data_IF_471678577333
#
_entry.id   IF_471678577333
#
_cell.length_a   1.000
_cell.length_b   1.000
_cell.length_c   1.000
_cell.angle_alpha   90.00
_cell.angle_beta   90.00
_cell.angle_gamma   90.00
#
_symmetry.space_group_name_H-M   'P 1'
#
loop_
_entity.id
_entity.type
_entity.pdbx_description
1 polymer ?
#
# COMPACT_ATOMS: atom_id res chain seq x y z
N UNK A 1 -14.60 11.04 -2.54
CA UNK A 1 -12.99 11.45 -1.99
C UNK A 1 -12.58 9.69 -1.80
N UNK A 2 -13.14 9.08 -1.34
CA UNK A 2 -12.33 7.76 -1.47
C UNK A 2 -11.57 7.47 -2.89
N UNK A 3 -12.12 7.66 -4.42
CA UNK A 3 -11.64 7.68 -5.14
C UNK A 3 -9.97 7.99 -5.41
N UNK A 4 -10.19 9.22 -5.13
CA UNK A 4 -8.78 10.44 -4.70
C UNK A 4 -7.97 9.80 -3.77
N UNK A 5 -8.20 9.29 -3.02
CA UNK A 5 -7.39 8.69 -2.05
C UNK A 5 -6.96 7.31 -2.06
N UNK A 6 -7.45 6.21 -3.21
CA UNK A 6 -7.02 5.14 -3.73
C UNK A 6 -6.30 5.51 -4.64
N UNK A 7 -5.96 6.55 -5.46
CA UNK A 7 -4.77 7.12 -6.57
C UNK A 7 -3.40 7.91 -5.34
N UNK A 8 -4.04 8.41 -4.32
CA UNK A 8 -2.81 9.13 -3.60
C UNK A 8 -2.19 7.91 -3.02
N UNK A 9 -3.29 6.80 -2.05
CA UNK A 9 -2.15 6.30 -1.95
C UNK A 9 -1.43 4.79 -2.60
N UNK A 10 -2.15 4.75 -3.88
CA UNK A 10 -1.31 4.30 -5.13
C UNK A 10 0.11 4.75 -5.70
N UNK A 11 0.32 6.22 -5.67
CA UNK A 11 1.28 7.30 -5.64
C UNK A 11 1.86 7.03 -4.74
N UNK A 12 1.66 7.06 -3.38
CA UNK A 12 2.72 6.83 -2.29
C UNK A 12 3.43 5.73 -2.58
N UNK A 13 2.42 4.40 -2.63
CA UNK A 13 3.36 3.03 -2.57
C UNK A 13 4.62 2.88 -3.74
N UNK A 14 4.06 3.44 -4.99
CA UNK A 14 4.72 3.56 -6.26
C UNK A 14 6.23 4.31 -5.67
N UNK A 15 6.28 5.82 -5.38
CA UNK A 15 6.97 6.44 -4.61
C UNK A 15 7.60 5.52 -3.39
N UNK A 16 7.35 5.13 -2.99
CA UNK A 16 8.36 4.05 -1.74
C UNK A 16 8.62 3.07 -2.17
N UNK A 17 8.41 2.60 -2.81
CA UNK A 17 8.92 1.07 -3.50
C UNK A 17 9.87 1.40 -4.85
N UNK A 18 10.09 2.40 -5.64
CA UNK A 18 11.00 3.17 -6.54
C UNK A 18 12.33 4.13 -6.05
N UNK A 19 12.16 4.66 -4.73
CA UNK A 19 12.87 5.40 -4.07
C UNK A 19 13.82 4.45 -3.71
N UNK A 20 15.31 4.41 -4.27
CA UNK A 20 15.97 4.12 -4.02
C UNK A 20 17.21 4.55 -3.25
N UNK A 21 16.80 5.34 -1.79
CA UNK A 21 17.56 5.71 -1.30
C UNK A 21 18.56 4.97 0.06
N UNK A 22 18.55 3.48 -0.60
CA UNK A 22 19.51 2.72 0.43
C UNK A 22 18.90 2.41 1.81
N UNK A 23 17.60 3.05 2.53
CA UNK A 23 17.36 3.01 3.74
C UNK A 23 16.62 1.87 4.05
N UNK A 24 16.92 1.78 5.39
CA UNK A 24 15.74 0.61 5.75
C UNK A 24 14.56 1.25 5.61
N UNK A 25 13.46 0.73 5.44
CA UNK A 25 11.75 0.73 5.53
C UNK A 25 11.30 -0.15 6.47
N UNK A 26 10.30 0.21 6.86
CA UNK A 26 9.33 -0.19 8.25
C UNK A 26 8.09 0.01 7.90
N UNK A 27 7.31 -0.89 7.60
CA UNK A 27 5.86 -0.77 7.69
C UNK A 27 4.97 -0.90 8.83
N UNK A 28 4.72 -0.28 9.49
CA UNK A 28 3.67 0.37 10.52
C UNK A 28 2.46 -0.08 11.00
N UNK A 29 1.55 -0.28 9.84
CA UNK A 29 0.20 -0.50 9.61
C UNK A 29 0.24 -2.32 9.57
N UNK A 30 -1.24 -2.72 9.87
CA UNK A 30 -1.29 -4.57 9.75
C UNK A 30 -0.81 -4.59 8.50
N UNK A 31 -0.43 -5.84 8.10
CA UNK A 31 -0.41 -6.60 6.82
C UNK A 31 -1.54 -6.97 5.90
N UNK A 32 -2.87 -6.95 6.42
CA UNK A 32 -3.83 -6.64 5.17
C UNK A 32 -4.05 -5.09 4.68
N UNK A 33 -3.71 -4.17 6.08
CA UNK A 33 -3.42 -3.11 4.86
C UNK A 33 -2.40 -2.67 3.88
N UNK A 34 -1.60 -3.36 4.43
CA UNK A 34 -0.23 -2.96 3.35
C UNK A 34 -0.64 -3.81 1.69
N UNK A 35 -1.79 -5.42 1.95
CA UNK A 35 -2.04 -5.68 1.09
C UNK A 35 -3.06 -4.71 0.07
N UNK A 36 -4.27 -3.96 0.79
CA UNK A 36 -5.12 -3.22 0.51
C UNK A 36 -4.39 -2.14 -0.52
N UNK A 37 -3.14 -1.49 0.43
CA UNK A 37 -2.51 -0.31 -0.35
C UNK A 37 -1.65 -1.05 -2.25
N UNK A 38 -1.01 -2.27 -1.89
CA UNK A 38 -0.41 -2.62 -3.16
C UNK A 38 -1.85 -2.99 -3.81
N UNK A 39 -2.44 -3.44 -3.63
CA UNK A 39 -4.19 -3.80 -4.14
C UNK A 39 -4.41 -2.46 -5.12
N UNK A 40 -4.26 -1.19 -4.59
CA UNK A 40 -4.76 0.38 -5.38
C UNK A 40 -3.33 0.07 -6.24
N UNK A 41 -2.11 0.37 -6.01
CA UNK A 41 -1.21 0.38 -6.59
C UNK A 41 -1.14 -0.53 -7.60
N UNK A 42 -1.36 -1.85 -8.04
CA UNK A 42 -1.69 -2.34 -8.82
C UNK A 42 -2.78 -1.93 -9.86
N UNK A 43 -4.00 -1.59 -9.16
CA UNK A 43 -4.89 -1.47 -9.64
C UNK A 43 -5.07 0.01 -10.80
N UNK A 44 -4.26 0.76 -10.41
CA UNK A 44 -3.85 1.74 -11.15
C UNK A 44 -2.46 1.84 -12.01
N UNK A 45 -2.13 0.94 -12.37
CA UNK A 45 -0.86 0.31 -12.89
C UNK A 45 0.09 1.94 -12.81
N UNK A 46 0.49 1.95 -11.41
CA UNK A 46 1.50 2.90 -11.11
C UNK A 46 2.89 2.55 -11.03
N UNK A 47 2.91 0.97 -11.66
CA UNK A 47 4.40 0.74 -11.10
C UNK A 47 4.44 -0.44 -12.52
N UNK A 48 5.34 -0.33 -12.96
CA UNK A 48 5.97 -1.37 -14.37
C UNK A 48 7.16 -2.01 -14.32
N UNK A 49 7.34 -3.07 -14.58
CA UNK A 49 8.58 -3.74 -14.60
C UNK A 49 9.41 -3.50 -15.73
N UNK A 50 11.10 -3.63 -15.32
CA UNK A 50 11.94 -2.84 -16.16
C UNK A 50 12.41 -2.97 -17.05
N UNK A 51 11.54 -4.01 -18.07
CA UNK A 51 11.44 -4.38 -19.38
C UNK A 51 9.55 -3.20 -20.19
N UNK A 52 9.54 -2.75 -18.99
CA UNK A 52 7.83 -1.56 -19.42
C UNK A 52 6.36 -2.51 -19.63
N UNK A 53 7.00 -3.93 -18.87
CA UNK A 53 5.88 -4.82 -18.68
C UNK A 53 4.78 -4.16 -17.33
N UNK A 54 3.70 -4.49 -17.45
CA UNK A 54 2.65 -4.29 -16.43
C UNK A 54 3.02 -5.12 -15.20
N UNK A 55 3.42 -4.75 -13.91
CA UNK A 55 4.20 -5.37 -12.87
C UNK A 55 2.28 -6.39 -12.07
N UNK A 56 2.79 -7.56 -12.24
CA UNK A 56 2.12 -8.81 -11.79
C UNK A 56 1.71 -8.57 -10.10
N UNK A 57 0.51 -8.37 -10.09
CA UNK A 57 0.43 -8.34 -8.47
C UNK A 57 0.82 -9.31 -7.43
N UNK A 58 1.45 -10.38 -7.63
CA UNK A 58 2.54 -10.99 -6.96
C UNK A 58 3.13 -10.48 -6.90
N UNK A 59 4.26 -10.36 -7.75
CA UNK A 59 5.72 -9.57 -7.60
C UNK A 59 5.69 -8.42 -7.48
N UNK A 60 4.22 -7.48 -7.23
CA UNK A 60 4.49 -6.67 -6.98
C UNK A 60 4.34 -6.64 -4.90
N UNK A 61 3.87 -7.65 -4.53
CA UNK A 61 3.60 -8.19 -3.10
C UNK A 61 5.26 -8.75 -3.33
N UNK A 62 5.58 -9.76 -3.33
CA UNK A 62 7.44 -9.91 -3.06
C UNK A 62 8.19 -9.01 -2.99
N UNK A 63 7.68 -7.85 -3.80
CA UNK A 63 8.96 -6.53 -3.87
C UNK A 63 8.44 -5.87 -2.32
N UNK A 64 7.41 -5.47 -2.27
CA UNK A 64 6.76 -4.65 -1.06
C UNK A 64 7.60 -5.28 -0.03
N UNK A 65 6.86 -6.73 0.24
CA UNK A 65 7.19 -7.81 1.65
C UNK A 65 8.45 -7.65 1.46
N UNK A 66 9.42 -7.83 0.54
CA UNK A 66 11.14 -7.84 0.77
C UNK A 66 11.57 -6.30 0.99
N UNK A 67 11.18 -5.26 0.88
CA UNK A 67 11.45 -3.95 1.36
C UNK A 67 10.99 -3.70 2.67
N UNK A 68 10.10 -4.34 3.18
CA UNK A 68 9.74 -3.76 4.20
C UNK A 68 9.82 -5.05 5.31
N UNK A 69 11.19 -5.97 4.86
CA UNK A 69 10.87 -6.96 6.21
C UNK A 69 10.01 -7.89 6.30
N UNK A 70 8.97 -8.07 5.90
CA UNK A 70 7.53 -8.91 5.79
C UNK A 70 7.33 -10.10 5.24
N UNK A 71 7.21 -11.20 6.07
CA UNK A 71 6.87 -12.47 4.95
C UNK A 71 5.56 -12.15 4.36
N UNK A 72 5.95 -13.12 3.03
CA UNK A 72 4.83 -12.91 1.93
C UNK A 72 4.09 -13.20 2.30
N UNK A 73 2.61 -13.44 2.23
CA UNK A 73 1.23 -13.94 2.89
C UNK A 73 1.06 -15.52 1.38
N UNK A 74 0.57 -16.36 2.07
CA UNK A 74 0.57 -17.81 1.49
C UNK A 74 -0.95 -17.46 0.28
N UNK A 75 -1.56 -16.40 0.38
CA UNK A 75 -2.59 -16.11 -0.54
C UNK A 75 -2.80 -14.23 -0.50
N UNK A 76 -2.24 -13.81 -0.99
CA UNK A 76 -2.15 -12.14 -0.96
C UNK A 76 -3.69 -11.57 -1.64
N UNK A 77 -4.26 -12.61 -3.05
CA UNK A 77 -5.47 -11.85 -3.57
C UNK A 77 -6.41 -12.41 -2.07
N UNK A 78 -6.67 -13.41 -1.81
CA UNK A 78 -7.70 -13.47 -0.35
C UNK A 78 -7.37 -12.78 0.76
N UNK A 79 -6.16 -12.09 0.77
CA UNK A 79 -6.39 -11.30 2.27
C UNK A 79 -6.89 -9.61 1.28
N UNK A 80 -6.27 -9.28 0.13
CA UNK A 80 -7.20 -7.93 -0.25
C UNK A 80 -8.27 -8.34 -0.59
N UNK A 81 -9.13 -9.68 -0.96
CA UNK A 81 -10.40 -9.74 -0.66
C UNK A 81 -10.88 -9.34 0.75
N UNK A 82 -10.25 -9.98 1.62
CA UNK A 82 -11.31 -10.07 3.31
C UNK A 82 -10.38 -8.48 3.58
N UNK A 83 -9.58 -7.59 3.00
CA UNK A 83 -9.35 -6.31 3.64
C UNK A 83 -10.41 -5.01 3.17
N UNK A 84 -10.89 -5.70 1.42
CA UNK A 84 -12.17 -4.91 0.84
C UNK A 84 -13.52 -5.21 1.64
N UNK A 85 -13.71 -6.11 2.06
CA UNK A 85 -15.23 -6.27 2.30
C UNK A 85 -15.19 -6.13 4.26
N UNK A 86 -14.54 -5.42 4.74
CA UNK A 86 -14.18 -5.18 6.29
C UNK A 86 -15.26 -4.31 6.56
N UNK A 87 -16.42 -4.19 5.24
CA UNK A 87 -17.67 -3.28 5.91
C UNK A 87 -18.30 -3.90 7.62
N UNK A 88 -18.17 -2.57 8.63
CA UNK A 88 -19.00 -3.38 9.62
C UNK A 88 -18.15 -4.36 10.56
N UNK A 89 -16.81 -4.33 10.18
CA UNK A 89 -15.39 -4.87 11.31
C UNK A 89 -15.00 -3.69 12.21
N UNK A 90 -14.83 -3.84 13.35
CA UNK A 90 -14.04 -3.01 14.66
C UNK A 90 -13.17 -2.23 14.09
N UNK A 91 -12.07 -2.43 12.67
CA UNK A 91 -10.97 -1.74 12.03
C UNK A 91 -11.74 -1.21 10.53
N UNK A 92 -11.30 -0.16 10.16
CA UNK A 92 -11.72 0.41 9.64
C UNK A 92 -10.83 0.07 8.01
N UNK A 93 -11.17 0.25 6.51
CA UNK A 93 -10.30 -0.05 5.70
C UNK A 93 -8.86 0.96 5.79
N UNK A 94 -8.07 0.80 4.90
CA UNK A 94 -6.78 1.71 4.60
C UNK A 94 -7.37 2.76 4.62
N UNK A 95 -8.14 2.94 3.61
CA UNK A 95 -8.70 3.96 2.49
C UNK A 95 -9.40 5.00 3.35
N UNK A 96 -9.94 4.33 4.34
CA UNK A 96 -10.99 5.39 4.77
C UNK A 96 -9.94 5.61 6.43
N UNK A 97 -9.18 5.47 6.99
CA UNK A 97 -8.00 5.47 7.56
C UNK A 97 -6.94 6.81 7.50
N UNK A 98 -6.54 6.41 5.75
CA UNK A 98 -6.06 7.80 5.45
C UNK A 98 -6.72 8.79 5.09
N UNK A 99 -8.06 8.74 4.85
CA UNK A 99 -8.73 10.05 4.57
C UNK A 99 -8.99 11.11 5.96
N UNK A 100 -8.90 10.14 6.84
CA UNK A 100 -8.86 11.09 8.70
C UNK A 100 -7.58 11.31 8.51
N UNK A 101 -6.65 10.57 8.67
CA UNK A 101 -5.10 10.98 8.36
C UNK A 101 -4.93 12.39 7.51
N UNK A 102 -5.24 12.45 6.65
CA UNK A 102 -4.96 13.40 5.59
C UNK A 102 -5.95 14.66 6.12
N UNK A 103 -7.43 14.36 6.58
CA UNK A 103 -7.83 15.67 7.04
C UNK A 103 -7.47 16.37 8.50
N UNK A 104 -7.34 15.39 9.42
CA UNK A 104 -6.61 16.12 11.02
C UNK A 104 -5.63 16.25 10.39
N UNK A 105 -4.41 15.96 9.99
CA UNK A 105 -2.90 16.31 9.35
C UNK A 105 -2.07 17.22 8.60
N UNK A 106 -3.64 17.41 7.71
CA UNK A 106 -3.70 18.13 6.74
C UNK A 106 -2.45 18.10 5.55
N UNK A 107 -2.75 16.67 5.32
CA UNK A 107 -1.55 16.16 4.53
C UNK A 107 -1.84 15.04 3.31
N UNK A 108 -1.43 15.88 2.35
CA UNK A 108 -1.33 15.16 0.98
C UNK A 108 -1.08 13.86 0.66
N UNK A 109 0.47 13.09 1.98
CA UNK A 109 0.81 11.75 1.62
C UNK A 109 0.25 11.12 3.02
N UNK A 110 -0.90 10.55 3.29
CA UNK A 110 -1.36 9.88 4.72
C UNK A 110 -0.53 8.83 4.74
N UNK A 111 -0.16 8.07 3.44
CA UNK A 111 0.50 6.59 3.55
C UNK A 111 1.57 6.45 4.07
N UNK A 112 2.61 8.08 3.91
CA UNK A 112 3.88 8.16 4.90
C UNK A 112 4.12 7.81 5.81
N UNK A 113 3.00 8.00 6.78
CA UNK A 113 2.20 8.08 8.05
C UNK A 113 2.71 6.44 8.82
N UNK A 114 2.20 5.97 7.43
CA UNK A 114 2.43 4.01 7.79
C UNK A 114 3.67 3.46 7.93
N UNK A 115 5.22 4.43 7.34
CA UNK A 115 6.12 3.78 7.12
C UNK A 115 7.10 4.48 7.81
N UNK A 116 8.04 3.79 8.29
CA UNK A 116 9.48 5.02 8.81
C UNK A 116 10.43 4.25 8.04
N UNK A 117 11.27 5.33 7.96
CA UNK A 117 13.25 5.32 6.93
C UNK A 117 13.69 5.31 8.03
N UNK A 118 14.25 4.50 8.34
CA UNK A 118 16.11 4.40 8.60
C UNK A 118 17.23 4.54 8.05
#
# INVERSE_FOLDING_TARGET
MERKMRMQIAKDMAFVLTSNDGRRMKWNASKTDLMEALHWTFMNDTLANYDGSPCRFCTLVERACTAFGITVPRNPRRTVTRACSRMGVRNATLCRRCCIIAQAEKTEHPLLRLITFS
#
